data_IF_109279180360
#
_entry.id   IF_109279180360
#
_cell.length_a   1.000
_cell.length_b   1.000
_cell.length_c   1.000
_cell.angle_alpha   90.00
_cell.angle_beta   90.00
_cell.angle_gamma   90.00
#
_symmetry.space_group_name_H-M   'P 1'
#
loop_
_entity.id
_entity.type
_entity.pdbx_description
1 polymer ?
#
# COMPACT_ATOMS: atom_id res chain seq x y z
N UNK A 1 0.72 9.65 16.95
CA UNK A 1 -0.42 8.77 15.64
C UNK A 1 -0.54 7.49 15.98
N UNK A 2 0.11 6.50 16.56
CA UNK A 2 0.03 5.16 16.71
C UNK A 2 -1.25 5.05 17.42
N UNK A 3 -1.04 5.69 18.73
CA UNK A 3 -2.08 6.01 19.36
C UNK A 3 -3.61 6.58 19.31
N UNK A 4 -3.75 7.28 17.97
CA UNK A 4 -4.99 7.24 17.42
C UNK A 4 -5.74 6.07 16.92
N UNK A 5 -4.49 5.34 16.29
CA UNK A 5 -5.16 3.90 15.68
C UNK A 5 -5.66 3.38 16.49
N UNK A 6 -4.58 3.09 17.42
CA UNK A 6 -5.49 2.14 18.69
C UNK A 6 -6.73 2.34 19.47
N UNK A 7 -6.85 3.88 19.80
CA UNK A 7 -8.01 4.42 20.40
C UNK A 7 -8.89 4.08 19.61
N UNK A 8 -9.22 4.12 17.91
CA UNK A 8 -10.10 3.91 17.07
C UNK A 8 -10.33 2.33 16.90
N UNK A 9 -9.13 2.02 16.71
CA UNK A 9 -9.62 -0.20 17.02
C UNK A 9 -10.09 -0.40 18.69
N UNK A 10 -10.18 0.23 19.34
CA UNK A 10 -11.12 0.08 20.83
C UNK A 10 -12.70 0.48 20.48
N UNK A 11 -12.63 1.87 20.01
CA UNK A 11 -13.55 1.91 19.51
C UNK A 11 -14.81 1.18 18.48
N UNK A 12 -14.00 0.63 17.42
CA UNK A 12 -14.19 -0.46 16.23
C UNK A 12 -14.98 -1.66 17.18
N UNK A 13 -13.90 -2.25 17.93
CA UNK A 13 -14.07 -3.55 19.02
C UNK A 13 -15.17 -3.25 19.86
N UNK A 14 -16.16 -2.11 19.88
CA UNK A 14 -16.96 -1.48 20.93
C UNK A 14 -18.41 -1.31 19.77
N UNK A 15 -18.37 -1.45 18.53
CA UNK A 15 -19.26 -0.89 17.64
C UNK A 15 -19.72 0.34 17.33
N UNK A 16 -18.55 1.30 18.05
CA UNK A 16 -18.66 2.55 17.81
C UNK A 16 -18.36 2.91 16.13
N UNK A 17 -19.20 3.86 15.74
CA UNK A 17 -18.73 4.62 14.47
C UNK A 17 -17.87 5.74 14.61
N UNK A 18 -16.54 5.22 13.10
CA UNK A 18 -15.72 5.96 13.09
C UNK A 18 -15.79 6.66 11.50
N UNK A 19 -14.96 7.88 11.55
CA UNK A 19 -14.79 8.68 9.87
C UNK A 19 -13.35 8.04 9.68
N UNK A 20 -13.45 7.20 8.39
CA UNK A 20 -12.20 6.38 8.06
C UNK A 20 -12.22 7.73 6.33
N UNK A 21 -10.82 8.15 6.22
CA UNK A 21 -10.20 9.65 5.35
C UNK A 21 -9.58 8.79 4.58
N UNK A 22 -9.61 8.83 3.15
CA UNK A 22 -8.43 8.76 2.02
C UNK A 22 -7.66 9.88 1.56
N UNK A 23 -6.51 9.25 0.72
CA UNK A 23 -5.69 10.68 0.62
C UNK A 23 -6.15 11.62 -0.34
N UNK A 24 -5.96 12.92 -0.48
CA UNK A 24 -6.32 14.26 -0.93
C UNK A 24 -6.18 13.82 -2.24
N UNK A 25 -5.29 13.75 -3.13
CA UNK A 25 -4.74 13.31 -4.49
C UNK A 25 -6.07 11.95 -4.89
N UNK A 26 -6.82 11.41 -4.23
CA UNK A 26 -7.50 9.92 -4.40
C UNK A 26 -8.65 10.42 -4.83
N UNK A 27 -9.75 10.27 -3.86
CA UNK A 27 -11.13 10.75 -3.86
C UNK A 27 -11.81 12.15 -2.73
N UNK A 28 -10.61 12.07 -1.70
CA UNK A 28 -10.27 13.19 -0.79
C UNK A 28 -11.86 13.25 0.16
N UNK A 29 -12.73 12.04 0.47
CA UNK A 29 -13.48 11.99 1.18
C UNK A 29 -13.43 10.71 2.45
N UNK A 30 -14.48 11.18 3.09
CA UNK A 30 -14.71 10.28 4.63
C UNK A 30 -15.84 9.61 4.60
N UNK A 31 -15.63 8.41 5.15
CA UNK A 31 -16.61 7.37 5.16
C UNK A 31 -16.64 7.10 6.63
N UNK A 32 -18.19 7.15 7.03
CA UNK A 32 -18.86 6.27 8.09
C UNK A 32 -18.19 5.12 8.41
N UNK A 33 -17.50 4.22 8.91
CA UNK A 33 -17.10 3.10 9.26
C UNK A 33 -17.21 2.49 10.02
N UNK A 34 -17.46 1.08 10.22
CA UNK A 34 -17.95 0.49 11.57
C UNK A 34 -17.64 -1.33 10.97
N UNK A 35 -17.22 -1.88 12.53
CA UNK A 35 -17.08 -3.40 11.64
C UNK A 35 -18.27 -3.91 11.52
N UNK A 36 -18.33 -4.81 9.85
CA UNK A 36 -20.08 -5.59 10.18
C UNK A 36 -20.91 -6.19 10.88
N UNK A 37 -19.83 -6.71 11.77
CA UNK A 37 -20.21 -7.99 12.91
C UNK A 37 -21.25 -6.78 14.07
N UNK A 38 -20.41 -5.79 13.86
CA UNK A 38 -21.29 -4.91 15.27
C UNK A 38 -22.13 -4.35 14.63
N UNK A 39 -23.17 -4.29 13.03
CA UNK A 39 -23.63 -3.55 12.99
C UNK A 39 -25.30 -3.41 13.56
N UNK A 40 -26.41 -2.44 13.97
CA UNK A 40 -27.10 -1.88 14.68
C UNK A 40 -28.25 -1.26 13.63
N UNK A 41 -29.58 -1.52 13.90
CA UNK A 41 -30.33 -0.70 12.75
C UNK A 41 -30.05 0.71 13.14
N UNK A 42 -29.87 0.94 14.02
CA UNK A 42 -29.39 2.50 15.04
C UNK A 42 -28.30 3.22 14.33
N UNK A 43 -27.12 2.40 13.85
CA UNK A 43 -26.26 2.63 12.66
C UNK A 43 -26.44 2.79 11.82
N UNK A 44 -27.08 1.77 11.34
CA UNK A 44 -27.62 2.35 9.60
C UNK A 44 -28.25 3.56 9.53
N UNK A 45 -29.31 3.84 10.88
CA UNK A 45 -30.09 4.97 10.76
C UNK A 45 -29.31 6.46 10.98
N UNK A 46 -28.16 6.15 11.55
CA UNK A 46 -27.40 7.28 11.81
C UNK A 46 -26.86 7.18 10.37
N UNK A 47 -26.19 6.44 9.19
CA UNK A 47 -25.32 6.39 8.86
C UNK A 47 -26.15 7.13 7.37
N UNK A 48 -27.52 6.65 7.28
CA UNK A 48 -28.05 6.92 6.46
C UNK A 48 -28.68 8.63 6.67
N UNK A 49 -29.14 9.07 7.76
CA UNK A 49 -29.60 10.47 8.05
C UNK A 49 -28.56 11.09 8.31
N UNK A 50 -27.46 10.77 8.51
CA UNK A 50 -26.58 12.25 8.77
C UNK A 50 -25.18 11.93 7.79
N UNK A 51 -25.04 10.42 7.19
CA UNK A 51 -23.99 10.65 6.15
C UNK A 51 -24.45 10.58 4.87
N UNK A 52 -25.64 10.36 4.23
CA UNK A 52 -26.26 10.41 3.33
C UNK A 52 -25.66 9.96 2.22
N UNK A 53 -24.84 9.23 2.41
CA UNK A 53 -24.13 8.47 1.13
C UNK A 53 -24.60 7.14 0.95
N UNK A 54 -23.86 6.40 0.05
CA UNK A 54 -24.46 4.85 -0.15
C UNK A 54 -23.72 3.84 0.95
N UNK A 55 -24.75 3.37 1.86
CA UNK A 55 -24.46 2.20 2.57
C UNK A 55 -24.08 0.71 1.90
N UNK A 56 -22.85 0.65 2.06
CA UNK A 56 -21.78 -0.60 1.35
C UNK A 56 -21.29 -1.55 2.54
N UNK A 57 -21.42 -2.82 1.91
CA UNK A 57 -20.55 -3.62 2.69
C UNK A 57 -19.22 -4.32 2.33
N UNK A 58 -18.54 -4.03 2.29
CA UNK A 58 -16.91 -4.61 2.37
C UNK A 58 -16.53 -6.01 3.14
N UNK A 59 -16.35 -6.54 1.91
CA UNK A 59 -16.22 -7.91 2.49
C UNK A 59 -15.00 -8.50 1.64
N UNK A 60 -14.49 -9.69 2.43
CA UNK A 60 -12.96 -10.29 1.61
C UNK A 60 -13.66 -10.65 0.32
N UNK A 61 -12.12 -11.59 -0.58
CA UNK A 61 -13.11 -12.28 -1.82
C UNK A 61 -13.32 -13.63 -0.97
N UNK A 62 -12.51 -14.29 -0.78
CA UNK A 62 -13.12 -15.52 -0.11
C UNK A 62 -14.58 -15.62 0.35
N UNK A 63 -14.87 -14.70 1.34
CA UNK A 63 -16.39 -14.48 1.82
C UNK A 63 -16.96 -14.25 0.70
N UNK A 64 -17.15 -13.36 0.02
CA UNK A 64 -17.64 -13.52 -1.37
C UNK A 64 -17.77 -13.85 -2.25
N UNK A 65 -16.89 -15.19 -2.30
CA UNK A 65 -17.25 -16.31 -3.48
C UNK A 65 -17.70 -17.61 -2.53
N UNK A 66 -17.85 -17.52 -1.18
CA UNK A 66 -18.61 -18.95 -0.08
C UNK A 66 -19.97 -18.12 -0.33
N UNK A 67 -20.33 -16.72 -0.45
CA UNK A 67 -21.68 -16.39 -0.59
C UNK A 67 -21.99 -16.40 -2.17
N UNK A 68 -21.28 -16.87 -3.04
CA UNK A 68 -21.30 -16.51 -4.79
C UNK A 68 -21.73 -15.65 -5.33
N UNK A 69 -21.58 -14.35 -4.70
CA UNK A 69 -21.93 -13.35 -4.91
C UNK A 69 -20.79 -12.55 -6.03
N UNK A 70 -21.21 -12.49 -7.75
CA UNK A 70 -20.66 -12.69 -8.44
C UNK A 70 -20.88 -10.55 -8.56
N UNK A 71 -19.63 -10.29 -9.38
CA UNK A 71 -19.31 -8.80 -9.71
C UNK A 71 -20.57 -8.14 -10.27
N UNK A 72 -20.63 -7.33 -9.99
CA UNK A 72 -21.80 -6.25 -10.80
C UNK A 72 -22.07 -6.35 -12.10
N UNK A 73 -20.43 -6.02 -13.09
CA UNK A 73 -20.32 -6.23 -14.08
C UNK A 73 -19.11 -7.10 -14.26
N UNK A 74 -18.67 -7.20 -15.55
CA UNK A 74 -17.72 -7.84 -16.41
C UNK A 74 -16.54 -7.36 -16.58
N UNK A 75 -16.58 -6.38 -16.66
CA UNK A 75 -15.65 -5.00 -17.28
C UNK A 75 -16.07 -3.75 -16.32
N UNK A 76 -15.40 -3.49 -15.27
CA UNK A 76 -15.36 -2.61 -14.27
C UNK A 76 -14.45 -1.24 -15.31
N UNK A 77 -15.22 -0.05 -15.61
CA UNK A 77 -14.43 0.97 -16.09
C UNK A 77 -14.53 2.49 -15.27
N UNK A 78 -14.95 2.39 -13.98
CA UNK A 78 -14.97 3.35 -13.03
C UNK A 78 -13.40 3.75 -12.56
N UNK A 79 -13.60 4.85 -12.70
CA UNK A 79 -11.89 5.86 -11.98
C UNK A 79 -11.66 5.44 -11.37
N UNK A 80 -12.36 4.91 -10.13
CA UNK A 80 -11.71 3.99 -9.00
C UNK A 80 -11.25 2.45 -8.74
N UNK A 81 -11.99 2.25 -9.71
CA UNK A 81 -12.51 0.49 -10.06
C UNK A 81 -12.79 0.09 -8.78
N UNK A 82 -13.83 0.60 -8.06
CA UNK A 82 -14.58 -0.12 -6.87
C UNK A 82 -15.17 -1.15 -6.94
N UNK A 83 -15.38 -2.33 -6.93
CA UNK A 83 -15.53 -3.10 -7.05
C UNK A 83 -16.56 -4.33 -6.55
N UNK A 84 -17.81 -3.60 -7.03
CA UNK A 84 -19.16 -3.71 -6.59
C UNK A 84 -19.50 -4.90 -7.16
N UNK A 85 -20.20 -5.61 -5.98
CA UNK A 85 -20.80 -7.14 -6.74
C UNK A 85 -22.41 -6.64 -6.82
N UNK A 86 -23.00 -7.94 -7.12
CA UNK A 86 -24.51 -7.78 -7.51
C UNK A 86 -25.52 -6.99 -6.09
N UNK A 87 -26.06 -6.40 -6.06
CA UNK A 87 -26.99 -5.94 -4.74
C UNK A 87 -27.10 -6.84 -3.80
N UNK A 88 -27.67 -7.34 -2.48
CA UNK A 88 -28.83 -8.25 -1.97
C UNK A 88 -29.29 -7.94 -0.76
N UNK A 89 -30.43 -8.49 -0.49
CA UNK A 89 -30.78 -8.75 0.90
C UNK A 89 -30.91 -10.33 1.47
N UNK A 90 -31.35 -10.09 2.72
CA UNK A 90 -31.17 -11.47 3.71
C UNK A 90 -32.72 -12.22 2.77
N UNK A 91 -32.64 -13.12 2.67
CA UNK A 91 -33.79 -13.89 2.23
C UNK A 91 -35.41 -14.20 3.32
N UNK A 92 -34.58 -13.67 4.63
CA UNK A 92 -35.49 -14.65 6.17
C UNK A 92 -35.20 -12.76 6.88
N UNK A 93 -36.15 -12.62 7.78
CA UNK A 93 -36.16 -11.61 8.87
C UNK A 93 -36.08 -10.04 8.09
N UNK A 94 -36.34 -9.77 7.08
CA UNK A 94 -36.84 -8.65 6.14
C UNK A 94 -38.43 -8.69 6.18
N UNK A 95 -38.12 -7.28 5.73
CA UNK A 95 -39.89 -7.50 4.76
C UNK A 95 -39.28 -6.36 3.57
N UNK A 96 -38.99 -5.43 2.85
CA UNK A 96 -39.11 -4.41 1.72
C UNK A 96 -37.40 -4.74 1.69
N UNK A 97 -36.45 -4.82 2.72
CA UNK A 97 -35.07 -4.91 2.07
C UNK A 97 -34.85 -3.29 2.76
N UNK A 98 -35.22 -2.33 2.47
CA UNK A 98 -34.48 -0.94 2.76
C UNK A 98 -34.96 -0.49 4.28
N UNK A 99 -35.18 -1.13 5.15
CA UNK A 99 -35.52 -0.38 6.69
C UNK A 99 -34.35 -0.77 6.83
N UNK A 100 -33.53 0.25 7.74
CA UNK A 100 -32.45 -0.06 8.89
C UNK A 100 -32.39 -1.36 9.75
N UNK A 101 -33.63 -1.51 9.94
CA UNK A 101 -33.55 -3.20 10.31
C UNK A 101 -33.16 -4.03 9.52
N UNK A 102 -33.83 -4.08 8.14
CA UNK A 102 -33.94 -4.78 7.30
C UNK A 102 -32.50 -5.10 6.79
N UNK A 103 -31.85 -3.67 6.31
CA UNK A 103 -30.23 -3.40 5.88
C UNK A 103 -29.02 -4.26 7.23
N UNK A 104 -29.55 -4.10 8.72
CA UNK A 104 -28.70 -4.58 9.50
C UNK A 104 -29.10 -5.84 9.54
N UNK A 105 -30.38 -6.47 9.39
CA UNK A 105 -30.23 -8.08 8.94
C UNK A 105 -29.34 -8.44 7.92
N UNK A 106 -29.82 -8.01 6.61
CA UNK A 106 -28.59 -8.78 5.26
C UNK A 106 -27.48 -8.24 5.88
N UNK A 107 -26.71 -7.14 6.78
CA UNK A 107 -25.49 -7.33 6.97
C UNK A 107 -24.91 -8.66 7.73
N UNK A 108 -26.02 -8.36 8.96
CA UNK A 108 -25.72 -9.48 9.70
C UNK A 108 -25.59 -10.90 9.33
N UNK A 109 -26.45 -10.94 8.31
CA UNK A 109 -26.65 -12.40 7.52
C UNK A 109 -25.21 -12.45 6.49
N UNK A 110 -24.87 -11.45 5.79
CA UNK A 110 -23.90 -11.85 5.13
C UNK A 110 -22.35 -12.13 5.89
N UNK A 111 -21.98 -11.33 6.87
CA UNK A 111 -21.12 -11.72 8.04
C UNK A 111 -21.01 -12.85 8.83
N UNK A 112 -22.15 -13.59 8.75
CA UNK A 112 -22.50 -15.00 9.79
C UNK A 112 -21.91 -16.20 8.77
N UNK A 113 -20.53 -16.34 9.18
CA UNK A 113 -20.09 -17.84 8.72
C UNK A 113 -20.51 -19.28 8.33
N UNK A 114 -22.25 -18.73 9.11
CA UNK A 114 -23.25 -20.44 8.51
C UNK A 114 -24.06 -19.92 7.61
N UNK A 115 -23.65 -18.76 7.21
CA UNK A 115 -25.03 -18.15 6.31
C UNK A 115 -23.96 -18.88 4.81
N UNK A 116 -24.79 -19.19 4.02
CA UNK A 116 -24.27 -19.52 2.78
C UNK A 116 -24.98 -18.26 1.55
N UNK A 117 -24.91 -19.08 0.48
CA UNK A 117 -26.03 -17.87 -1.14
C UNK A 117 -27.12 -18.31 -0.74
N UNK A 118 -28.14 -19.62 -0.33
CA UNK A 118 -29.21 -19.45 0.22
C UNK A 118 -30.22 -18.71 0.78
N UNK A 119 -29.08 -18.12 1.96
CA UNK A 119 -29.41 -16.82 2.85
C UNK A 119 -29.95 -15.75 2.35
N UNK A 120 -29.47 -15.31 1.18
CA UNK A 120 -29.60 -13.95 0.35
C UNK A 120 -29.99 -14.60 -0.56
N UNK A 121 -31.21 -12.71 -1.33
CA UNK A 121 -31.70 -13.05 -2.74
C UNK A 121 -31.07 -11.60 -3.49
N UNK A 122 -30.92 -11.61 -4.66
CA UNK A 122 -30.15 -10.53 -5.29
C UNK A 122 -31.51 -10.49 -6.47
N UNK A 123 -31.28 -9.16 -6.56
CA UNK A 123 -31.28 -7.74 -6.49
C UNK A 123 -31.97 -7.38 -5.20
N UNK A 124 -30.87 -6.55 -4.58
CA UNK A 124 -31.49 -5.63 -3.26
C UNK A 124 -30.73 -4.80 -2.75
N UNK A 125 -30.82 -4.32 -1.17
CA UNK A 125 -30.52 -3.17 -0.99
C UNK A 125 -29.51 -2.39 0.00
N UNK A 126 -28.62 -3.80 0.29
CA UNK A 126 -26.77 -3.58 0.37
C UNK A 126 -26.23 -4.15 -0.74
N UNK A 127 -24.93 -3.28 -0.40
CA UNK A 127 -24.10 -3.16 -1.97
C UNK A 127 -22.88 -4.16 -1.09
N UNK A 128 -22.45 -5.03 -1.62
CA UNK A 128 -21.14 -5.66 -1.10
C UNK A 128 -20.19 -5.39 -2.02
N UNK A 129 -19.20 -4.58 -1.60
CA UNK A 129 -17.45 -4.56 -1.98
C UNK A 129 -16.76 -5.68 -1.82
N UNK A 130 -15.79 -5.75 -2.92
CA UNK A 130 -14.79 -6.49 -2.71
C UNK A 130 -13.80 -5.77 -2.24
N UNK A 131 -12.85 -6.23 -0.97
CA UNK A 131 -12.06 -5.73 -0.70
C UNK A 131 -11.00 -6.57 -1.41
N UNK A 132 -9.54 -5.47 -1.49
CA UNK A 132 -8.23 -6.21 -2.42
C UNK A 132 -7.86 -7.45 -1.05
N UNK A 133 -7.32 -8.63 -1.90
CA UNK A 133 -6.04 -9.05 -0.48
C UNK A 133 -4.82 -8.17 -0.17
N UNK A 134 -4.20 -7.90 0.84
CA UNK A 134 -3.29 -6.65 1.06
C UNK A 134 -4.03 -5.81 1.67
N UNK A 135 -5.11 -6.23 1.85
CA UNK A 135 -6.33 -4.53 2.29
C UNK A 135 -5.13 -3.11 1.67
N UNK A 136 -5.49 -2.05 2.58
CA UNK A 136 -4.73 -0.78 2.08
C UNK A 136 -3.50 -0.74 1.74
N UNK A 137 -2.72 -1.81 2.28
CA UNK A 137 -1.23 -1.99 1.43
C UNK A 137 -1.37 -2.16 0.52
N UNK A 138 -2.37 -2.55 -0.43
CA UNK A 138 -2.26 -3.38 -2.25
C UNK A 138 -3.13 -1.82 -2.54
N UNK A 139 -4.85 -1.70 -1.91
CA UNK A 139 -5.71 -0.80 -2.20
C UNK A 139 -5.97 0.44 -1.36
N UNK A 140 -5.40 1.53 -1.25
CA UNK A 140 -5.76 2.43 0.01
C UNK A 140 -6.94 3.53 -0.24
N UNK A 141 -7.88 2.48 -0.04
CA UNK A 141 -9.37 3.52 -0.46
C UNK A 141 -10.04 2.55 1.33
N UNK A 142 -11.56 3.18 0.82
CA UNK A 142 -11.77 3.07 2.40
C UNK A 142 -12.59 1.64 2.64
N UNK A 143 -12.70 0.66 0.84
CA UNK A 143 -13.18 -0.86 1.46
C UNK A 143 -12.18 -1.21 1.85
N UNK A 144 -10.98 -1.22 1.94
CA UNK A 144 -10.09 -1.97 2.18
C UNK A 144 -9.65 -1.43 3.46
N UNK A 145 -9.90 -0.49 3.60
CA UNK A 145 -9.76 0.03 5.24
C UNK A 145 -10.64 -0.29 6.32
N UNK A 146 -11.73 0.03 5.80
CA UNK A 146 -12.89 -0.89 6.99
C UNK A 146 -13.10 -2.56 7.36
N UNK A 147 -12.19 -3.50 6.02
CA UNK A 147 -11.79 -4.45 6.54
C UNK A 147 -10.59 -4.36 7.31
N UNK A 148 -9.59 -3.70 7.12
CA UNK A 148 -8.70 -3.62 7.70
C UNK A 148 -8.85 -3.25 9.30
N UNK A 149 -9.65 -2.56 9.64
CA UNK A 149 -9.59 -2.31 10.90
C UNK A 149 -10.70 -2.80 11.94
N UNK A 150 -11.93 -3.66 11.01
CA UNK A 150 -12.36 -4.76 11.72
C UNK A 150 -11.70 -5.93 12.00
N UNK A 151 -10.44 -6.52 11.05
CA UNK A 151 -9.61 -7.50 11.08
C UNK A 151 -8.59 -6.82 12.51
N UNK A 152 -8.04 -5.73 12.27
CA UNK A 152 -6.80 -5.33 13.47
C UNK A 152 -7.64 -5.00 14.53
N UNK A 153 -8.92 -4.89 14.72
CA UNK A 153 -9.68 -5.01 16.10
C UNK A 153 -9.61 -6.01 16.47
N UNK A 154 -9.97 -7.53 16.14
CA UNK A 154 -9.87 -8.74 16.58
C UNK A 154 -11.60 -9.16 16.04
N UNK A 155 -11.74 -8.07 15.27
CA UNK A 155 -13.18 -8.85 14.98
C UNK A 155 -13.42 -9.48 13.41
N UNK A 156 -14.66 -10.02 13.05
CA UNK A 156 -14.90 -10.29 11.22
C UNK A 156 -14.24 -9.39 10.38
N UNK A 157 -13.34 -10.23 9.48
CA UNK A 157 -12.83 -9.01 8.67
C UNK A 157 -13.89 -8.64 7.38
N UNK A 158 -14.58 -7.53 7.46
CA UNK A 158 -15.97 -7.27 7.21
C UNK A 158 -16.03 -5.98 8.01
N UNK A 159 -16.50 -4.72 6.76
CA UNK A 159 -16.76 -3.33 7.01
C UNK A 159 -18.00 -2.81 6.24
N UNK A 160 -18.91 -1.71 7.24
CA UNK A 160 -20.05 -0.67 6.79
C UNK A 160 -19.39 0.09 6.58
N UNK A 161 -19.52 0.61 5.59
CA UNK A 161 -19.06 2.09 4.64
C UNK A 161 -20.06 3.51 4.78
N UNK A 162 -20.71 4.40 4.84
CA UNK A 162 -21.32 5.28 3.93
C UNK A 162 -20.15 6.63 3.89
N UNK A 163 -20.91 6.96 2.76
CA UNK A 163 -19.71 8.37 2.49
C UNK A 163 -20.73 9.73 3.70
N UNK A 164 -19.91 11.06 3.89
CA UNK A 164 -20.59 11.97 4.44
C UNK A 164 -20.63 12.49 3.13
N UNK A 165 -22.00 13.03 3.16
CA UNK A 165 -22.24 14.80 2.40
C UNK A 165 -22.44 15.70 3.03
N UNK A 166 -22.30 16.58 2.80
CA UNK A 166 -22.91 18.05 3.49
C UNK A 166 -24.57 18.36 3.13
N UNK A 167 -25.04 19.34 3.84
CA UNK A 167 -26.24 19.49 3.35
C UNK A 167 -26.65 19.79 2.30
N UNK A 168 -25.69 20.51 1.34
CA UNK A 168 -26.13 21.36 -0.06
C UNK A 168 -25.70 20.11 -0.95
N UNK A 169 -25.53 18.65 -0.38
CA UNK A 169 -25.57 17.60 -1.33
C UNK A 169 -24.35 17.61 -1.88
N UNK A 170 -23.37 18.05 -1.30
CA UNK A 170 -21.62 17.94 -1.84
C UNK A 170 -20.80 17.02 -0.93
N UNK A 171 -19.81 16.45 -1.61
CA UNK A 171 -19.01 15.80 -0.42
C UNK A 171 -18.40 16.77 0.73
N UNK A 172 -18.17 16.05 1.92
CA UNK A 172 -17.80 16.39 3.05
C UNK A 172 -16.06 16.18 2.78
N UNK A 173 -15.29 17.24 3.18
CA UNK A 173 -13.34 17.04 2.89
C UNK A 173 -12.91 17.41 4.53
N UNK A 174 -12.35 17.36 4.75
CA UNK A 174 -11.00 17.59 6.20
C UNK A 174 -11.69 18.39 7.18
N UNK A 175 -12.02 19.54 6.62
CA UNK A 175 -12.60 20.35 7.62
C UNK A 175 -14.06 20.24 7.97
N UNK A 176 -14.70 20.01 6.90
CA UNK A 176 -16.22 19.51 7.35
C UNK A 176 -16.22 18.47 8.11
N UNK A 177 -15.15 17.33 7.85
CA UNK A 177 -15.46 15.90 8.48
C UNK A 177 -14.93 16.22 9.95
N UNK A 178 -14.61 17.22 10.14
CA UNK A 178 -14.02 17.99 11.77
C UNK A 178 -15.04 18.27 12.41
N UNK A 179 -15.88 19.29 11.94
CA UNK A 179 -16.67 19.62 12.55
C UNK A 179 -17.83 18.33 12.74
N UNK A 180 -17.88 17.80 11.71
CA UNK A 180 -19.25 16.50 12.10
C UNK A 180 -18.62 15.49 12.71
N UNK A 181 -17.42 15.16 12.63
CA UNK A 181 -16.65 14.48 14.03
C UNK A 181 -16.68 15.43 15.32
N UNK A 182 -16.65 16.53 15.05
CA UNK A 182 -16.83 17.00 17.01
C UNK A 182 -18.38 16.89 17.30
N UNK A 183 -18.91 17.46 16.78
CA UNK A 183 -20.48 17.26 16.63
C UNK A 183 -21.02 15.77 17.60
N UNK A 184 -20.53 15.04 16.72
CA UNK A 184 -20.99 13.27 16.80
C UNK A 184 -20.51 12.83 17.83
N UNK A 185 -19.38 12.88 18.31
CA UNK A 185 -18.03 12.45 18.75
C UNK A 185 -17.64 11.14 18.57
N UNK A 186 -17.10 11.55 17.00
CA UNK A 186 -16.77 10.43 16.19
C UNK A 186 -15.00 10.57 16.27
N UNK A 187 -14.34 9.37 15.47
CA UNK A 187 -12.92 9.52 15.80
C UNK A 187 -12.85 9.91 14.06
N UNK A 188 -11.62 10.60 14.21
CA UNK A 188 -11.34 10.49 12.62
C UNK A 188 -9.60 9.53 12.22
N UNK A 189 -9.71 9.07 11.56
CA UNK A 189 -8.52 8.13 11.10
C UNK A 189 -8.35 8.19 9.49
N UNK A 190 -6.91 8.15 9.14
CA UNK A 190 -6.55 8.21 7.74
C UNK A 190 -6.17 6.87 7.43
N UNK A 191 -6.44 6.91 6.07
CA UNK A 191 -5.83 5.62 5.46
C UNK A 191 -4.38 5.43 5.33
N UNK A 192 -3.94 6.57 5.16
CA UNK A 192 -1.97 6.77 5.29
C UNK A 192 -1.50 6.41 6.72
N UNK A 193 -2.75 6.68 8.13
CA UNK A 193 -2.10 6.25 9.45
C UNK A 193 -2.36 4.66 9.59
N UNK A 194 -3.43 4.46 8.73
CA UNK A 194 -3.81 2.89 9.30
C UNK A 194 -2.36 1.99 8.67
N UNK A 195 -2.10 2.26 6.94
CA UNK A 195 -0.93 1.90 6.17
C UNK A 195 0.42 1.92 7.21
N UNK A 196 0.67 3.17 8.10
CA UNK A 196 1.93 3.29 8.31
C UNK A 196 2.16 2.19 9.90
N UNK A 197 0.71 1.98 10.31
CA UNK A 197 0.35 1.38 11.30
C UNK A 197 0.39 -0.08 10.75
N UNK A 198 0.46 -0.77 9.70
CA UNK A 198 -0.08 -1.98 9.60
C UNK A 198 1.41 -2.44 9.01
N UNK A 199 2.42 -1.61 8.72
CA UNK A 199 3.49 -1.52 8.35
C UNK A 199 4.71 -1.82 9.16
N UNK A 200 3.92 -1.02 10.64
CA UNK A 200 5.20 -1.32 11.99
C UNK A 200 4.64 -2.44 12.69
N UNK A 201 3.56 -3.07 12.64
CA UNK A 201 2.63 -4.09 13.34
C UNK A 201 2.86 -5.21 12.89
N UNK A 202 3.01 -5.45 11.43
CA UNK A 202 2.48 -6.74 10.96
C UNK A 202 3.70 -7.01 10.17
N UNK A 203 4.48 -8.60 10.24
CA UNK A 203 5.13 -9.09 9.43
C UNK A 203 4.84 -9.57 7.97
N UNK A 204 4.98 -8.77 7.12
CA UNK A 204 4.52 -8.74 5.80
C UNK A 204 5.77 -9.93 5.01
N UNK A 205 6.60 -10.02 5.57
CA UNK A 205 7.93 -10.62 4.83
C UNK A 205 8.03 -12.19 5.33
N UNK A 206 8.09 -13.21 4.81
CA UNK A 206 8.41 -14.29 4.69
C UNK A 206 9.98 -15.00 3.84
N UNK A 207 10.63 -15.57 4.81
CA UNK A 207 11.67 -15.83 3.72
C UNK A 207 11.17 -17.42 3.91
N UNK A 208 11.73 -17.19 2.09
CA UNK A 208 11.55 -18.83 1.32
C UNK A 208 12.52 -19.97 1.35
N UNK A 209 13.57 -19.32 1.03
CA UNK A 209 14.71 -20.23 0.76
C UNK A 209 15.92 -19.16 1.00
N UNK A 210 17.27 -20.37 1.60
CA UNK A 210 18.51 -19.33 1.00
C UNK A 210 19.45 -20.30 0.35
N UNK A 211 20.40 -19.71 -0.42
CA UNK A 211 21.26 -20.37 -1.38
C UNK A 211 22.63 -19.40 -1.15
N UNK A 212 24.17 -20.18 -1.25
CA UNK A 212 24.89 -19.61 -1.51
C UNK A 212 24.84 -19.26 -2.87
N UNK A 213 25.45 -18.17 -3.13
CA UNK A 213 25.63 -17.08 -4.56
C UNK A 213 27.14 -16.97 -5.00
N UNK A 214 27.83 -17.25 -5.61
CA UNK A 214 29.12 -16.79 -5.88
C UNK A 214 28.86 -15.61 -7.15
N UNK A 215 29.32 -14.43 -6.93
CA UNK A 215 28.91 -13.78 -7.80
C UNK A 215 30.53 -13.20 -8.12
N UNK A 216 30.23 -12.20 -9.80
CA UNK A 216 31.71 -11.56 -10.79
C UNK A 216 31.65 -10.39 -9.72
N UNK A 217 30.74 -9.71 -9.15
CA UNK A 217 31.27 -8.05 -8.85
C UNK A 217 31.26 -7.73 -7.09
N UNK A 218 31.20 -8.75 -6.91
CA UNK A 218 31.54 -8.75 -5.09
C UNK A 218 31.51 -10.50 -4.44
N UNK A 219 31.91 -11.37 -5.13
CA UNK A 219 32.57 -12.89 -4.53
C UNK A 219 31.40 -13.20 -3.71
N UNK A 220 31.21 -13.89 -2.85
CA UNK A 220 29.96 -15.05 -2.29
C UNK A 220 29.51 -14.21 -1.32
N UNK A 221 27.91 -14.56 -1.73
CA UNK A 221 26.88 -13.80 -0.92
C UNK A 221 25.91 -15.18 -0.56
N UNK A 222 25.33 -15.01 0.32
CA UNK A 222 23.98 -15.48 1.14
C UNK A 222 23.05 -14.93 0.57
N UNK A 223 22.58 -15.48 -0.52
CA UNK A 223 20.84 -15.04 -1.21
C UNK A 223 19.95 -15.53 -0.28
N UNK A 224 19.01 -14.85 0.06
CA UNK A 224 17.27 -15.16 1.14
C UNK A 224 16.73 -14.71 -0.22
N UNK A 225 15.75 -15.32 -0.65
CA UNK A 225 14.09 -14.92 -1.47
C UNK A 225 13.47 -14.99 -0.28
N UNK A 226 12.41 -13.43 -0.19
CA UNK A 226 11.28 -13.01 0.22
C UNK A 226 10.00 -13.58 -0.50
N UNK A 227 8.61 -13.58 0.17
CA UNK A 227 8.01 -13.81 -0.60
C UNK A 227 6.91 -12.93 0.26
N UNK A 228 5.87 -11.89 0.51
CA UNK A 228 5.06 -11.43 0.97
C UNK A 228 3.71 -11.24 0.48
N UNK A 229 2.86 -10.66 1.38
CA UNK A 229 1.36 -10.53 1.40
C UNK A 229 1.47 -8.76 0.54
N UNK A 230 1.97 -7.84 0.05
CA UNK A 230 1.69 -6.97 -0.72
C UNK A 230 1.75 -7.10 -2.22
N UNK A 231 2.15 -7.72 -2.64
CA UNK A 231 2.88 -8.09 -4.45
C UNK A 231 2.90 -9.79 -4.45
N UNK A 232 3.05 -9.98 -5.77
CA UNK A 232 2.57 -11.42 -6.17
C UNK A 232 4.32 -11.24 -6.31
N UNK A 233 5.48 -10.57 -6.18
CA UNK A 233 7.20 -10.78 -6.38
C UNK A 233 7.86 -11.39 -5.00
N UNK A 234 8.86 -12.16 -6.07
CA UNK A 234 9.96 -12.60 -4.42
C UNK A 234 11.10 -11.85 -4.40
N UNK A 235 11.22 -11.09 -3.45
CA UNK A 235 12.49 -10.06 -3.19
C UNK A 235 12.97 -10.78 -2.74
N UNK A 236 15.04 -10.30 -2.89
CA UNK A 236 16.14 -11.45 -2.72
C UNK A 236 17.07 -10.23 -1.80
N UNK A 237 17.35 -10.73 -0.74
CA UNK A 237 18.48 -10.03 0.28
C UNK A 237 19.87 -10.64 -0.16
N UNK A 238 20.63 -10.03 -0.56
CA UNK A 238 22.37 -10.52 -0.48
C UNK A 238 22.71 -10.07 0.72
N UNK A 239 23.14 -11.42 1.27
CA UNK A 239 23.96 -11.04 2.63
C UNK A 239 25.27 -11.09 2.48
N UNK A 240 26.69 -10.75 2.90
CA UNK A 240 27.71 -10.81 3.09
C UNK A 240 28.53 -10.65 4.71
N UNK A 241 28.81 -11.59 5.37
CA UNK A 241 29.57 -11.87 6.43
C UNK A 241 28.45 -12.26 7.58
N UNK A 242 28.73 -12.25 8.75
CA UNK A 242 27.81 -12.31 9.84
C UNK A 242 27.11 -11.41 10.59
N UNK A 243 26.02 -11.02 10.82
CA UNK A 243 25.44 -9.63 11.19
C UNK A 243 24.86 -9.81 12.72
N UNK A 244 25.39 -9.08 13.29
CA UNK A 244 25.24 -9.24 15.17
C UNK A 244 24.04 -8.33 15.27
N UNK A 245 23.50 -8.11 16.31
CA UNK A 245 22.56 -7.20 16.47
C UNK A 245 22.97 -5.51 17.28
N UNK A 246 23.77 -5.30 17.20
CA UNK A 246 24.24 -4.04 17.83
C UNK A 246 25.67 -3.59 16.47
N UNK A 247 25.68 -4.44 15.33
CA UNK A 247 26.40 -4.08 14.56
C UNK A 247 26.21 -2.90 13.08
N UNK A 248 26.57 -2.09 12.98
CA UNK A 248 26.16 -1.10 11.99
C UNK A 248 26.78 -1.71 10.63
N UNK A 249 25.91 -1.80 9.64
CA UNK A 249 25.58 -2.26 8.76
C UNK A 249 25.36 -1.79 6.94
N UNK A 250 26.41 -1.77 6.13
CA UNK A 250 26.42 -1.31 5.20
C UNK A 250 24.85 -1.78 3.88
N UNK A 251 24.17 -1.20 4.31
CA UNK A 251 22.74 -1.48 3.00
C UNK A 251 22.82 -1.12 1.84
N UNK A 252 22.30 -1.33 0.97
CA UNK A 252 22.01 -0.46 -0.72
C UNK A 252 20.26 -1.40 -0.51
N UNK A 253 19.31 -0.89 -0.78
CA UNK A 253 18.15 -1.02 -0.87
C UNK A 253 17.58 -0.67 -2.24
N UNK A 254 17.83 -1.87 -3.33
CA UNK A 254 18.18 -1.81 -5.35
C UNK A 254 16.93 -1.83 -5.58
N UNK A 255 16.05 -1.19 -6.39
CA UNK A 255 14.82 -1.38 -7.31
C UNK A 255 15.12 -2.04 -8.40
N UNK A 256 14.90 -2.94 -8.86
CA UNK A 256 14.64 -3.73 -10.24
C UNK A 256 15.03 -2.43 -11.44
N UNK A 257 15.97 -2.65 -11.98
CA UNK A 257 15.68 -2.52 -13.33
C UNK A 257 16.12 -3.10 -14.17
N UNK A 258 15.59 -4.22 -15.14
CA UNK A 258 15.65 -4.91 -16.06
C UNK A 258 16.74 -4.76 -17.17
N UNK A 259 16.54 -3.48 -17.63
CA UNK A 259 16.82 -3.28 -18.99
C UNK A 259 18.29 -2.83 -18.33
N UNK A 260 18.57 -1.92 -17.26
CA UNK A 260 20.18 -1.55 -16.85
C UNK A 260 20.43 -2.97 -15.97
N UNK A 261 19.98 -3.68 -15.04
CA UNK A 261 20.30 -4.71 -14.41
C UNK A 261 21.37 -5.76 -15.17
N UNK A 262 20.15 -6.23 -16.27
CA UNK A 262 20.30 -7.42 -17.29
C UNK A 262 20.89 -7.16 -18.20
N UNK A 263 20.35 -5.98 -19.36
CA UNK A 263 20.82 -5.96 -20.92
C UNK A 263 22.05 -4.47 -20.41
N UNK A 264 22.26 -4.28 -19.17
CA UNK A 264 23.59 -3.39 -19.63
C UNK A 264 22.94 -1.49 -20.31
N UNK A 265 21.55 -1.36 -20.21
CA UNK A 265 21.01 -0.22 -21.10
C UNK A 265 21.92 1.09 -20.59
N UNK A 266 22.45 1.81 -21.25
CA UNK A 266 22.77 3.41 -20.84
C UNK A 266 22.14 4.62 -20.59
N UNK A 267 20.78 3.98 -20.70
CA UNK A 267 19.68 4.64 -20.24
C UNK A 267 19.33 5.32 -18.59
N UNK A 268 20.04 4.78 -17.76
CA UNK A 268 20.18 4.86 -16.38
C UNK A 268 21.31 4.03 -16.07
N UNK A 269 21.80 4.68 -14.77
CA UNK A 269 22.83 3.99 -14.23
C UNK A 269 22.87 3.06 -13.06
N UNK A 270 21.69 2.07 -13.05
CA UNK A 270 21.29 1.06 -12.31
C UNK A 270 22.21 0.03 -12.20
N UNK A 271 22.69 -0.19 -13.24
CA UNK A 271 23.74 -1.49 -13.12
C UNK A 271 24.98 -1.40 -12.84
N UNK A 272 25.86 0.02 -12.61
CA UNK A 272 26.84 0.82 -12.33
C UNK A 272 26.41 0.94 -10.61
N UNK A 273 25.76 1.00 -10.29
CA UNK A 273 24.67 1.30 -8.89
C UNK A 273 24.77 -0.17 -8.42
N UNK A 274 24.27 -1.00 -9.27
CA UNK A 274 24.14 -2.49 -8.41
C UNK A 274 25.67 -2.85 -8.30
N UNK A 275 26.41 -2.86 -9.05
CA UNK A 275 28.05 -3.59 -9.16
C UNK A 275 28.74 -2.96 -8.25
N UNK A 276 28.47 -1.47 -7.83
CA UNK A 276 29.27 -0.52 -7.44
C UNK A 276 29.00 -1.32 -5.65
N UNK A 277 27.89 -0.92 -5.38
CA UNK A 277 27.23 -1.47 -3.95
C UNK A 277 27.68 -2.66 -3.67
N UNK A 278 27.37 -3.79 -4.58
CA UNK A 278 28.09 -5.58 -4.58
C UNK A 278 29.47 -5.35 -4.14
N UNK A 279 30.48 -4.31 -4.98
CA UNK A 279 31.82 -4.43 -4.68
C UNK A 279 32.22 -3.82 -3.07
N UNK A 280 31.45 -2.41 -3.41
CA UNK A 280 31.66 -2.00 -1.58
C UNK A 280 31.27 -2.50 -0.40
N UNK A 281 30.13 -3.81 -0.57
CA UNK A 281 29.80 -4.89 0.60
C UNK A 281 31.25 -5.67 0.25
N UNK A 282 31.67 -6.25 -0.70
CA UNK A 282 32.60 -7.13 -0.61
C UNK A 282 34.01 -6.36 -0.28
N UNK A 283 34.19 -5.26 -0.11
CA UNK A 283 35.56 -4.56 0.02
C UNK A 283 35.40 -4.34 1.80
N UNK A 284 34.18 -4.35 2.64
CA UNK A 284 33.45 -4.10 3.85
C UNK A 284 33.44 -5.48 4.86
N UNK A 285 33.51 -6.74 3.57
CA UNK A 285 33.63 -8.05 4.33
C UNK A 285 32.26 -8.53 4.96
N UNK A 286 31.45 -7.32 5.30
CA UNK A 286 29.67 -7.11 5.78
C UNK A 286 29.03 -6.47 5.16
N UNK A 287 27.66 -6.81 5.07
CA UNK A 287 26.89 -5.87 4.60
C UNK A 287 25.70 -6.77 3.56
N UNK A 288 24.56 -5.79 3.55
CA UNK A 288 22.79 -6.24 2.84
C UNK A 288 22.48 -5.52 1.45
N UNK A 289 22.52 -6.39 0.50
CA UNK A 289 22.02 -5.83 -0.51
C UNK A 289 20.17 -6.27 -0.61
N UNK A 290 19.34 -5.87 -0.86
CA UNK A 290 17.95 -6.01 -0.77
C UNK A 290 17.89 -5.56 -2.50
N UNK A 291 17.38 -6.36 -3.38
CA UNK A 291 16.89 -6.49 -4.48
C UNK A 291 15.53 -6.36 -4.42
N UNK A 292 15.01 -5.13 -4.95
CA UNK A 292 13.62 -5.29 -4.93
C UNK A 292 12.57 -5.35 -6.35
N UNK A 293 11.85 -6.34 -6.55
CA UNK A 293 11.64 -6.81 -7.57
C UNK A 293 10.07 -5.25 -7.99
N UNK A 294 10.67 -4.16 -7.79
CA UNK A 294 9.48 -2.70 -8.02
C UNK A 294 10.44 -2.58 -9.63
N UNK A 295 10.20 -2.72 -10.62
CA UNK A 295 10.39 -2.37 -11.59
C UNK A 295 9.64 -0.94 -12.24
N UNK A 296 10.34 0.09 -12.77
CA UNK A 296 10.03 1.09 -13.53
C UNK A 296 9.48 2.06 -12.14
N UNK A 297 10.19 1.90 -10.92
CA UNK A 297 9.26 2.62 -9.61
C UNK A 297 7.88 2.10 -9.57
N UNK A 298 7.93 0.95 -9.52
CA UNK A 298 6.53 0.65 -9.27
C UNK A 298 5.52 0.27 -10.46
N UNK A 299 5.75 1.10 -11.85
CA UNK A 299 4.85 0.80 -13.23
C UNK A 299 5.14 0.08 -13.54
N UNK A 300 5.87 -1.29 -13.51
CA UNK A 300 5.73 -2.29 -14.15
C UNK A 300 6.78 -1.82 -15.67
N UNK A 301 7.25 -3.00 -16.46
CA UNK A 301 7.93 -3.11 -17.24
C UNK A 301 7.65 -2.99 -18.60
N UNK A 302 6.27 -2.38 -18.75
CA UNK A 302 5.54 -2.52 -20.26
C UNK A 302 5.34 -1.35 -20.02
N UNK A 303 5.26 -0.38 -18.56
CA UNK A 303 4.91 1.00 -18.91
C UNK A 303 5.95 1.76 -18.77
N UNK A 304 7.08 1.30 -18.39
CA UNK A 304 8.23 1.99 -18.13
C UNK A 304 9.02 2.09 -20.09
N UNK A 305 8.39 0.89 -20.67
CA UNK A 305 9.19 0.98 -22.27
C UNK A 305 8.17 1.95 -22.55
N UNK A 306 6.94 2.40 -22.49
CA UNK A 306 6.15 2.96 -23.31
C UNK A 306 6.56 4.68 -22.45
N UNK A 307 7.25 4.85 -21.01
CA UNK A 307 7.56 5.81 -20.82
C UNK A 307 9.32 6.32 -21.72
N UNK A 308 9.85 5.27 -22.02
CA UNK A 308 11.13 5.64 -23.31
C UNK A 308 10.70 5.93 -24.44
N UNK A 309 9.28 5.57 -24.87
CA UNK A 309 8.99 5.73 -26.14
C UNK A 309 8.97 7.67 -25.90
N UNK A 310 8.00 7.89 -25.11
CA UNK A 310 7.49 9.26 -24.52
C UNK A 310 8.44 10.26 -23.96
N UNK A 311 9.92 9.97 -23.79
CA UNK A 311 11.41 9.90 -23.78
C UNK A 311 11.68 10.61 -25.20
N UNK A 312 11.88 9.62 -25.83
CA UNK A 312 12.06 9.88 -27.27
C UNK A 312 11.60 11.13 -28.15
N UNK A 313 10.01 11.27 -27.49
CA UNK A 313 9.25 12.37 -28.24
C UNK A 313 9.83 13.62 -27.52
N UNK A 314 10.50 13.52 -26.59
CA UNK A 314 10.95 14.73 -25.82
C UNK A 314 10.72 14.88 -24.47
N UNK A 315 9.91 13.90 -23.43
CA UNK A 315 9.39 13.86 -22.40
C UNK A 315 10.68 13.91 -21.26
N UNK A 316 10.60 13.99 -19.88
CA UNK A 316 11.59 13.85 -19.24
C UNK A 316 10.85 12.64 -18.65
N UNK A 317 12.04 11.70 -17.27
CA UNK A 317 11.17 10.53 -16.86
C UNK A 317 9.79 10.92 -16.05
N UNK A 318 9.73 12.01 -15.96
CA UNK A 318 8.69 12.72 -14.38
C UNK A 318 7.39 12.65 -15.34
N UNK A 319 7.52 13.60 -16.67
CA UNK A 319 6.29 14.19 -17.73
C UNK A 319 6.52 12.70 -18.29
N UNK A 320 7.02 12.33 -18.23
CA UNK A 320 6.41 10.40 -19.29
C UNK A 320 5.89 9.75 -18.32
N UNK A 321 6.33 9.70 -17.27
CA UNK A 321 5.25 9.13 -16.27
C UNK A 321 3.89 9.66 -15.89
N UNK A 322 4.08 10.96 -15.76
CA UNK A 322 2.27 11.61 -15.58
C UNK A 322 1.89 11.54 -16.73
N UNK A 323 2.10 11.63 -18.31
CA UNK A 323 1.60 11.41 -19.19
C UNK A 323 1.05 10.06 -19.26
N UNK A 324 1.51 9.02 -18.12
CA UNK A 324 0.96 7.77 -18.72
C UNK A 324 0.12 7.58 -17.14
N UNK A 325 -0.21 8.26 -16.79
CA UNK A 325 -1.42 8.80 -15.29
C UNK A 325 -0.41 8.04 -14.07
N UNK A 326 1.06 8.14 -14.12
CA UNK A 326 1.50 7.70 -12.92
C UNK A 326 1.57 8.58 -11.92
N UNK A 327 2.27 8.62 -10.73
CA UNK A 327 3.20 9.56 -10.00
C UNK A 327 4.63 9.42 -10.34
N UNK A 328 5.53 10.38 -10.02
CA UNK A 328 6.84 10.12 -10.21
C UNK A 328 7.84 9.23 -9.74
N UNK A 329 7.13 8.82 -8.69
CA UNK A 329 7.73 7.52 -7.70
C UNK A 329 6.52 6.58 -7.35
N UNK A 330 6.17 5.49 -7.63
CA UNK A 330 5.12 4.39 -6.86
C UNK A 330 5.43 3.41 -5.81
N UNK A 331 7.04 3.38 -5.67
CA UNK A 331 7.86 2.38 -4.79
C UNK A 331 7.28 2.57 -3.50
N UNK A 332 6.61 1.55 -2.66
CA UNK A 332 6.95 0.97 -1.62
C UNK A 332 8.56 0.78 -0.88
N UNK A 333 8.37 1.55 -0.13
CA UNK A 333 9.73 1.28 0.78
C UNK A 333 9.92 0.12 2.06
N UNK A 334 8.23 -0.06 2.31
CA UNK A 334 7.72 -0.53 3.59
C UNK A 334 8.41 -2.03 3.71
N UNK A 335 7.96 -2.81 2.83
CA UNK A 335 8.80 -4.19 2.35
C UNK A 335 10.43 -4.47 2.36
N UNK A 336 11.20 -3.65 2.06
CA UNK A 336 12.21 -3.22 2.09
C UNK A 336 12.86 -3.14 3.14
N UNK A 337 12.23 -2.31 4.04
CA UNK A 337 12.65 -2.25 5.35
C UNK A 337 12.44 -3.27 6.49
N UNK A 338 11.02 -3.82 6.28
CA UNK A 338 10.97 -5.36 6.71
C UNK A 338 11.74 -6.73 6.58
N UNK A 339 12.15 -6.73 5.87
CA UNK A 339 13.45 -7.13 5.28
C UNK A 339 14.41 -7.33 5.80
N UNK A 340 15.14 -5.72 6.03
CA UNK A 340 16.04 -5.33 6.97
C UNK A 340 15.65 -5.78 8.55
N UNK A 341 14.38 -6.06 8.95
CA UNK A 341 14.03 -5.93 9.82
C UNK A 341 14.54 -7.36 10.31
N UNK A 342 13.70 -8.50 9.49
CA UNK A 342 13.78 -9.65 9.73
C UNK A 342 15.21 -10.63 9.49
N UNK A 343 16.06 -9.43 8.87
CA UNK A 343 17.71 -9.98 8.60
C UNK A 343 18.13 -9.43 10.39
N UNK A 344 17.63 -8.84 11.37
CA UNK A 344 18.18 -7.84 12.63
C UNK A 344 19.21 -7.03 12.79
N UNK A 345 18.61 -6.36 11.65
CA UNK A 345 19.46 -5.30 11.50
C UNK A 345 18.72 -3.89 11.64
N UNK A 346 19.37 -2.81 13.08
CA UNK A 346 19.17 -1.93 13.69
C UNK A 346 19.57 -0.13 13.68
N UNK A 347 20.76 -0.31 13.04
CA UNK A 347 21.55 0.37 12.72
C UNK A 347 22.18 0.35 11.29
N UNK A 348 22.07 1.27 10.70
CA UNK A 348 22.67 1.09 9.08
C UNK A 348 23.17 2.42 8.34
N UNK A 349 24.13 1.90 7.56
CA UNK A 349 24.81 2.82 6.74
C UNK A 349 23.82 2.76 5.28
N UNK A 350 23.64 3.67 4.69
CA UNK A 350 22.44 3.36 3.80
C UNK A 350 23.38 3.86 2.19
N UNK A 351 23.51 3.07 1.12
CA UNK A 351 24.02 3.43 0.27
C UNK A 351 23.05 4.18 -0.76
N UNK A 352 22.57 5.15 -0.57
CA UNK A 352 21.50 6.22 -1.59
C UNK A 352 22.24 7.44 -1.71
N UNK A 353 21.42 7.78 -2.99
CA UNK A 353 21.45 9.34 -3.51
C UNK A 353 20.03 10.06 -3.03
N UNK A 354 19.32 8.77 -2.84
CA UNK A 354 17.51 9.84 -2.23
C UNK A 354 17.07 10.12 -1.20
N UNK A 355 17.01 10.73 -0.55
CA UNK A 355 16.67 10.92 0.81
C UNK A 355 14.97 10.58 1.38
N UNK A 356 14.93 10.46 0.11
CA UNK A 356 12.84 9.65 0.89
C UNK A 356 13.26 8.51 1.10
N UNK A 357 14.25 7.71 0.81
CA UNK A 357 14.44 6.37 0.98
C UNK A 357 14.84 6.48 2.92
N UNK A 358 15.58 7.46 3.26
CA UNK A 358 15.87 7.33 4.53
C UNK A 358 14.80 7.66 5.52
N UNK A 359 13.84 8.34 5.29
CA UNK A 359 12.70 8.32 6.20
C UNK A 359 11.58 7.48 5.91
N UNK A 360 11.97 6.54 5.09
CA UNK A 360 10.98 5.29 4.96
C UNK A 360 11.22 4.01 5.96
N UNK A 361 12.53 4.50 6.64
CA UNK A 361 12.96 3.10 7.30
C UNK A 361 13.23 3.36 8.59
N UNK A 362 12.98 4.62 9.33
CA UNK A 362 13.22 4.67 10.90
C UNK A 362 12.02 4.39 11.51
N UNK A 363 10.64 4.55 10.83
CA UNK A 363 9.39 4.05 11.09
C UNK A 363 9.36 2.28 11.22
N UNK A 364 9.99 1.43 11.13
CA UNK A 364 10.39 0.23 11.07
C UNK A 364 11.68 -0.45 12.03
N UNK A 365 11.86 0.55 13.36
CA UNK A 365 12.82 0.50 13.98
C UNK A 365 14.60 0.40 13.53
N UNK A 366 14.59 1.04 12.21
CA UNK A 366 15.97 1.02 11.69
C UNK A 366 16.38 2.29 11.76
N UNK A 367 17.74 2.37 12.09
CA UNK A 367 18.19 3.76 12.72
C UNK A 367 19.12 3.72 11.45
N UNK A 368 19.58 4.97 10.71
CA UNK A 368 20.42 5.52 9.26
C UNK A 368 20.93 6.14 9.89
N UNK A 369 22.61 6.01 10.37
CA UNK A 369 23.26 6.25 11.37
C UNK A 369 24.21 7.31 10.24
N UNK A 370 24.54 6.95 8.69
CA UNK A 370 25.21 7.32 7.91
C UNK A 370 24.15 7.39 5.97
N UNK A 371 24.02 8.40 5.48
CA UNK A 371 24.33 7.94 4.18
C UNK A 371 25.49 7.86 3.04
N UNK A 372 25.58 6.44 3.06
CA UNK A 372 26.86 6.88 1.79
C UNK A 372 26.16 6.93 0.38
N UNK A 373 27.44 7.91 -0.06
CA UNK A 373 26.82 8.15 -1.90
C UNK A 373 27.32 7.46 -2.45
N UNK A 374 26.43 6.91 -3.36
CA UNK A 374 26.85 5.75 -4.29
C UNK A 374 26.27 6.65 -5.82
N UNK A 375 27.31 7.30 -6.32
CA UNK A 375 27.35 8.07 -7.62
C UNK A 375 28.36 7.18 -8.64
N UNK A 376 27.63 7.32 -9.82
CA UNK A 376 28.37 6.76 -11.15
C UNK A 376 28.95 8.04 -12.00
N UNK A 377 29.83 7.58 -12.85
CA UNK A 377 30.21 8.48 -13.90
C UNK A 377 28.81 8.76 -15.13
N UNK A 378 28.37 10.17 -15.24
CA UNK A 378 27.27 10.73 -16.39
C UNK A 378 27.87 10.18 -17.71
N UNK A 379 26.99 9.53 -18.18
CA UNK A 379 27.24 9.05 -20.14
C UNK A 379 26.44 10.26 -20.60
N UNK A 380 26.89 10.73 -21.99
CA UNK A 380 26.05 11.34 -22.90
C UNK A 380 24.22 10.39 -23.03
N UNK A 381 24.24 9.24 -22.77
CA UNK A 381 22.79 8.53 -23.02
C UNK A 381 22.07 8.89 -22.09
N UNK A 382 22.64 9.14 -20.62
CA UNK A 382 21.80 9.31 -18.65
C UNK A 382 22.45 10.59 -18.38
N UNK A 383 22.52 11.48 -18.60
CA UNK A 383 23.04 12.74 -18.50
C UNK A 383 21.45 13.26 -17.90
N UNK A 384 20.90 13.24 -19.20
CA UNK A 384 19.58 14.05 -18.57
C UNK A 384 18.64 13.63 -17.94
N UNK A 385 18.31 12.03 -17.86
CA UNK A 385 18.22 11.15 -16.77
C UNK A 385 18.59 11.52 -15.31
N UNK A 386 19.61 11.83 -15.21
CA UNK A 386 20.73 12.36 -13.90
C UNK A 386 19.86 13.70 -13.74
N UNK A 387 20.25 14.23 -14.47
CA UNK A 387 19.42 15.81 -14.34
C UNK A 387 17.91 16.07 -13.60
N UNK A 388 17.37 15.16 -14.49
CA UNK A 388 15.89 14.81 -13.95
C UNK A 388 15.83 14.54 -12.61
N UNK A 389 16.51 13.29 -12.19
CA UNK A 389 16.89 12.96 -10.95
C UNK A 389 16.74 14.11 -9.80
N UNK A 390 18.03 14.88 -9.86
CA UNK A 390 18.65 16.04 -8.74
C UNK A 390 17.27 16.81 -8.63
N UNK A 391 16.62 17.66 -10.46
CA UNK A 391 15.99 19.19 -10.52
C UNK A 391 14.78 18.66 -9.94
N UNK A 392 14.03 17.26 -10.03
CA UNK A 392 12.40 17.13 -10.09
C UNK A 392 11.99 15.95 -8.75
N UNK A 393 13.54 15.25 -8.63
CA UNK A 393 13.32 14.06 -7.40
C UNK A 393 13.89 14.34 -6.46
N UNK A 394 15.00 15.81 -6.18
CA UNK A 394 15.78 16.14 -4.97
C UNK A 394 16.27 15.18 -4.48
N UNK A 395 17.19 14.08 -5.77
CA UNK A 395 18.45 13.31 -5.62
C UNK A 395 19.70 13.95 -5.51
N UNK A 396 19.98 13.53 -4.28
CA UNK A 396 21.59 14.44 -3.78
C UNK A 396 22.72 13.76 -4.92
N UNK A 397 23.15 14.49 -5.93
CA UNK A 397 23.93 13.87 -7.15
C UNK A 397 24.82 15.29 -7.49
N UNK A 398 26.42 15.27 -7.50
CA UNK A 398 27.66 15.92 -7.47
C UNK A 398 27.65 16.51 -8.81
N UNK A 399 26.69 17.11 -10.12
CA UNK A 399 26.44 16.72 -11.64
C UNK A 399 27.18 18.00 -11.76
N UNK A 400 28.28 17.82 -12.33
CA UNK A 400 29.20 19.40 -12.34
C UNK A 400 28.47 20.17 -13.81
N UNK A 401 28.20 21.40 -13.44
CA UNK A 401 27.90 22.30 -14.74
C UNK A 401 28.89 22.06 -15.68
N UNK A 402 28.29 21.58 -17.12
CA UNK A 402 29.11 21.43 -18.00
C UNK A 402 29.66 20.06 -18.50
N UNK A 403 29.30 19.07 -17.51
CA UNK A 403 29.24 17.37 -18.24
C UNK A 403 28.23 16.87 -18.87
#
# INVERSE_FOLDING_TARGET
>A
MIHRIEATLEDIRQGKIVILVDDEDRENEGDLTLAAEKITPEAINFMAKYGRGLICLSLTEERLNELRLPMMVSENTSRFQTAFTVSVDARKGVTTGISAADRATTILTAVDEKSTSEDLVSPGHIFPLRARQGGVLVRTGQTEGSVDLARLAGLKPAGVICEVMKDDGTMARMPDLQGFAEEHGLKIVTIADLIKYRLNKESLVRRIVTATIPTKYGGVFTAIAYENDVDPFHHIALVKGEIGPEDTVLVRVHSQCLTGDVFGSRRCDCEEQLHTAMAMVEKEGKGVIVYMRQEGRGIGLVNKLRAYCLQDMGKDTVEANEALGFKADMRDYGIGAQILADLGLHKIRLLTNNPRKIIGLEGYGIEVVERVPIETKPHQENIEYLKAKAKKMGHLLSIKPGE
#
